data_IF_205053037247
#
_entry.id   IF_205053037247
#
_cell.length_a   1.000
_cell.length_b   1.000
_cell.length_c   1.000
_cell.angle_alpha   90.00
_cell.angle_beta   90.00
_cell.angle_gamma   90.00
#
_symmetry.space_group_name_H-M   'P 1'
#
loop_
_entity.id
_entity.type
_entity.pdbx_description
1 polymer ?
#
# COMPACT_ATOMS: atom_id res chain seq x y z
N UNK A 1 18.66 33.23 50.56
CA UNK A 1 18.44 32.13 50.32
C UNK A 1 16.71 31.33 50.20
N UNK A 2 16.33 30.29 49.33
CA UNK A 2 15.74 30.33 48.64
C UNK A 2 15.29 30.62 47.94
N UNK A 3 15.71 30.47 46.12
CA UNK A 3 15.70 29.28 45.61
C UNK A 3 13.52 29.30 45.18
N UNK A 4 13.42 29.55 43.83
CA UNK A 4 12.24 28.90 43.26
C UNK A 4 12.79 28.45 41.97
N UNK A 5 12.86 26.85 42.18
CA UNK A 5 12.86 26.67 40.31
C UNK A 5 12.42 27.02 39.47
N UNK A 6 13.05 27.04 38.37
CA UNK A 6 12.47 27.43 36.96
C UNK A 6 12.06 25.92 36.62
N UNK A 7 10.69 25.34 36.46
CA UNK A 7 10.34 24.33 35.64
C UNK A 7 10.84 24.30 34.23
N UNK A 8 11.79 23.67 33.83
CA UNK A 8 12.25 23.55 31.87
C UNK A 8 11.00 22.59 32.18
N UNK A 9 10.28 23.44 30.84
CA UNK A 9 9.12 23.31 29.81
C UNK A 9 9.70 22.20 28.99
N UNK A 10 8.77 20.66 28.62
CA UNK A 10 9.32 19.82 27.80
C UNK A 10 10.15 20.65 26.05
N UNK A 11 10.85 20.51 25.58
CA UNK A 11 11.82 21.12 25.00
C UNK A 11 10.66 21.40 23.26
N UNK A 12 11.01 22.86 22.68
CA UNK A 12 9.62 23.31 22.26
C UNK A 12 10.10 21.94 20.54
N UNK A 13 8.45 21.82 20.36
CA UNK A 13 8.90 20.89 19.30
C UNK A 13 8.59 22.08 17.58
N UNK A 14 9.42 21.95 17.03
CA UNK A 14 10.20 22.47 15.63
C UNK A 14 8.92 22.85 14.83
N UNK A 15 8.21 23.74 14.89
CA UNK A 15 6.96 23.75 14.27
C UNK A 15 7.01 24.33 12.69
N UNK A 16 7.14 23.81 11.90
CA UNK A 16 7.25 24.21 10.48
C UNK A 16 5.74 24.57 9.97
N UNK A 17 5.89 25.84 9.41
CA UNK A 17 4.44 26.70 8.99
C UNK A 17 4.70 26.88 7.63
N UNK A 18 3.34 25.82 6.83
CA UNK A 18 3.86 25.71 5.04
C UNK A 18 2.89 26.94 4.70
N UNK A 19 2.82 27.72 4.14
CA UNK A 19 2.03 29.13 3.54
C UNK A 19 2.14 28.92 2.21
N UNK A 20 1.77 28.04 1.26
CA UNK A 20 1.47 28.24 0.02
C UNK A 20 2.07 26.85 -0.84
N UNK A 21 1.34 26.45 -2.09
CA UNK A 21 1.41 25.22 -2.83
C UNK A 21 2.70 24.59 -3.17
N UNK A 22 3.71 25.99 -3.29
CA UNK A 22 4.97 24.85 -3.20
C UNK A 22 5.73 24.32 -2.15
N UNK A 23 5.28 25.19 -1.07
CA UNK A 23 6.05 24.68 0.09
C UNK A 23 4.94 23.15 0.63
N UNK A 24 3.83 23.23 0.39
CA UNK A 24 3.31 22.53 0.46
C UNK A 24 3.57 20.60 -0.11
N UNK A 25 3.61 21.01 -1.53
CA UNK A 25 4.40 19.86 -2.56
C UNK A 25 5.70 19.35 -2.00
N UNK A 26 6.65 20.52 -1.53
CA UNK A 26 8.01 19.93 -1.10
C UNK A 26 7.86 19.37 -0.03
N UNK A 27 7.15 19.58 0.92
CA UNK A 27 6.56 18.39 2.09
C UNK A 27 6.34 17.31 2.19
N UNK A 28 5.96 16.84 1.31
CA UNK A 28 5.24 15.94 0.80
C UNK A 28 5.82 14.74 0.84
N UNK A 29 7.15 14.47 0.93
CA UNK A 29 8.14 13.30 0.77
C UNK A 29 8.33 12.76 2.21
N UNK A 30 8.67 14.32 3.21
CA UNK A 30 8.93 14.03 4.62
C UNK A 30 7.64 14.13 5.64
N UNK A 31 6.83 13.77 5.07
CA UNK A 31 5.33 13.79 5.46
C UNK A 31 5.49 12.16 5.17
N UNK A 32 5.30 11.32 4.15
CA UNK A 32 5.53 10.10 3.98
C UNK A 32 7.05 9.29 3.95
N UNK A 33 7.88 10.01 4.16
CA UNK A 33 8.86 9.32 4.92
C UNK A 33 9.39 8.83 2.89
N UNK A 34 9.27 9.13 1.72
CA UNK A 34 9.21 8.62 0.45
C UNK A 34 8.77 9.31 -0.64
N UNK A 35 9.54 9.83 -1.53
CA UNK A 35 8.51 10.32 -2.92
C UNK A 35 7.80 9.49 -3.41
N UNK A 36 6.65 10.09 -3.10
CA UNK A 36 5.02 9.26 -3.89
C UNK A 36 5.08 9.57 -5.14
N UNK A 37 5.06 8.34 -5.85
CA UNK A 37 4.84 8.19 -7.36
C UNK A 37 3.81 7.31 -7.44
N UNK A 38 2.38 7.30 -9.05
CA UNK A 38 1.59 7.12 -9.15
C UNK A 38 0.53 6.67 -8.26
N UNK A 39 0.10 7.83 -7.22
CA UNK A 39 -0.34 7.80 -6.53
C UNK A 39 -1.47 9.08 -6.27
N UNK A 40 -2.98 8.94 -4.89
CA UNK A 40 -3.37 10.12 -4.66
C UNK A 40 -2.89 9.93 -2.94
N UNK A 41 -2.14 10.95 -2.47
CA UNK A 41 -2.65 11.66 -1.20
C UNK A 41 -3.25 12.40 -0.47
N UNK A 42 -3.63 11.95 0.37
CA UNK A 42 -4.79 12.89 0.91
C UNK A 42 -4.10 13.47 2.80
N UNK A 43 -4.25 14.14 2.86
CA UNK A 43 -3.97 14.56 4.25
C UNK A 43 -4.98 15.73 4.93
N UNK A 44 -5.39 15.21 6.42
CA UNK A 44 -6.92 16.20 6.75
C UNK A 44 -5.54 17.18 7.59
N UNK A 45 -6.37 18.11 7.55
CA UNK A 45 -5.82 19.28 8.66
C UNK A 45 -6.88 19.73 9.80
N UNK A 46 -6.51 20.10 11.17
CA UNK A 46 -7.21 20.42 12.46
C UNK A 46 -6.69 21.36 12.68
N UNK A 47 -7.39 22.17 13.88
CA UNK A 47 -7.81 23.35 14.52
C UNK A 47 -7.39 24.69 12.94
N UNK A 48 -7.59 25.94 13.97
CA UNK A 48 -7.62 27.21 13.33
C UNK A 48 -6.43 27.47 12.29
N UNK A 49 -5.03 26.59 12.68
CA UNK A 49 -3.82 26.66 11.91
C UNK A 49 -3.52 25.56 11.00
N UNK A 50 -4.10 24.65 10.82
CA UNK A 50 -4.20 24.16 9.89
C UNK A 50 -3.44 22.49 10.25
N UNK A 51 -2.79 21.90 11.17
CA UNK A 51 -2.06 21.15 11.28
C UNK A 51 -2.57 20.15 10.54
N UNK A 52 -1.34 19.67 10.30
CA UNK A 52 -1.82 18.10 9.83
C UNK A 52 -1.66 16.93 10.24
N UNK A 53 -2.85 16.24 10.50
CA UNK A 53 -3.23 15.06 11.31
C UNK A 53 -3.62 13.80 10.34
N UNK A 54 -4.49 12.76 10.14
CA UNK A 54 -4.55 11.75 9.49
C UNK A 54 -4.06 11.99 8.27
N UNK A 55 -3.61 10.77 8.10
CA UNK A 55 -2.84 10.81 6.03
C UNK A 55 -3.57 9.26 5.48
N UNK A 56 -3.56 9.86 4.41
CA UNK A 56 -4.25 8.44 3.47
C UNK A 56 -3.84 8.55 2.27
N UNK A 57 -2.93 7.57 1.69
CA UNK A 57 -2.30 7.64 0.15
C UNK A 57 -2.98 6.04 -0.50
N UNK A 58 -3.51 6.00 -1.52
CA UNK A 58 -4.03 5.12 -2.42
C UNK A 58 -3.12 5.19 -4.07
N UNK A 59 -2.76 3.88 -4.80
CA UNK A 59 -2.35 4.28 -6.16
C UNK A 59 -3.55 4.83 -6.78
N UNK A 60 -2.93 5.46 -7.95
CA UNK A 60 -3.97 6.44 -8.87
C UNK A 60 -4.55 5.18 -9.81
N UNK A 61 -5.84 4.55 -9.85
CA UNK A 61 -6.41 3.56 -10.46
C UNK A 61 -6.27 3.78 -12.00
N UNK A 62 -5.82 2.93 -12.85
CA UNK A 62 -6.14 2.95 -14.03
C UNK A 62 -6.96 3.60 -14.91
N UNK A 63 -8.03 3.02 -15.10
CA UNK A 63 -9.71 2.72 -15.42
C UNK A 63 -9.76 4.65 -14.65
N UNK A 64 -10.27 5.39 -15.68
CA UNK A 64 -11.11 6.94 -15.14
C UNK A 64 -12.37 6.50 -14.26
N UNK A 65 -13.13 5.25 -15.05
CA UNK A 65 -14.69 5.03 -14.69
C UNK A 65 -14.57 4.79 -13.23
N UNK A 66 -13.46 4.58 -12.72
CA UNK A 66 -13.19 3.72 -10.95
C UNK A 66 -12.69 5.29 -10.44
N UNK A 67 -12.71 6.20 -11.40
CA UNK A 67 -12.33 7.28 -10.01
C UNK A 67 -13.48 7.82 -8.77
N UNK A 68 -14.92 7.74 -9.56
CA UNK A 68 -15.54 8.40 -8.57
C UNK A 68 -16.05 8.08 -7.25
N UNK A 69 -16.13 6.55 -7.72
CA UNK A 69 -16.11 5.76 -6.60
C UNK A 69 -15.22 5.65 -5.75
N UNK A 70 -13.79 5.61 -6.15
CA UNK A 70 -12.96 5.39 -5.17
C UNK A 70 -12.48 7.12 -4.32
N UNK A 71 -12.83 8.35 -5.09
CA UNK A 71 -13.20 9.35 -4.48
C UNK A 71 -13.89 9.40 -3.48
N UNK A 72 -15.33 8.70 -3.41
CA UNK A 72 -16.05 8.87 -2.47
C UNK A 72 -15.68 7.79 -1.72
N UNK A 73 -15.33 7.08 -1.53
CA UNK A 73 -14.62 5.96 -0.09
C UNK A 73 -13.03 6.19 0.05
N UNK A 74 -12.25 7.09 -0.22
CA UNK A 74 -10.96 7.62 0.33
C UNK A 74 -11.66 9.13 1.02
N UNK A 75 -12.37 9.89 0.87
CA UNK A 75 -12.79 10.99 1.30
C UNK A 75 -13.69 10.41 3.24
N UNK A 76 -14.66 9.33 2.31
CA UNK A 76 -15.24 8.97 3.91
C UNK A 76 -14.18 8.07 5.06
N UNK A 77 -13.35 7.47 4.07
CA UNK A 77 -12.43 6.51 4.83
C UNK A 77 -11.31 7.69 5.76
N UNK A 78 -10.83 8.99 4.91
CA UNK A 78 -9.96 10.04 5.67
C UNK A 78 -10.88 10.32 6.94
N UNK A 79 -12.03 10.99 6.30
CA UNK A 79 -12.84 11.73 7.26
C UNK A 79 -12.99 11.10 8.63
N UNK A 80 -14.03 9.89 8.11
CA UNK A 80 -14.28 9.04 9.44
C UNK A 80 -13.27 8.50 10.20
N UNK A 81 -11.97 8.32 9.97
CA UNK A 81 -10.91 7.49 10.53
C UNK A 81 -10.59 8.85 10.96
N UNK A 82 -10.34 10.14 10.94
CA UNK A 82 -10.15 11.27 11.71
C UNK A 82 -10.48 11.36 13.05
N UNK A 83 -12.12 11.63 12.51
CA UNK A 83 -12.82 11.65 13.66
C UNK A 83 -12.69 10.49 14.80
N UNK A 84 -12.57 9.61 14.47
CA UNK A 84 -12.16 8.41 15.29
C UNK A 84 -11.39 8.57 16.47
N UNK A 85 -10.16 8.98 15.99
CA UNK A 85 -8.81 9.25 16.47
C UNK A 85 -9.03 10.64 17.26
N UNK A 86 -9.22 12.29 16.87
CA UNK A 86 -9.24 13.27 17.31
C UNK A 86 -10.33 13.85 16.63
N UNK A 87 -10.90 14.36 15.73
CA UNK A 87 -12.20 15.15 15.51
C UNK A 87 -11.86 15.12 14.12
N UNK A 88 -13.28 15.53 13.52
CA UNK A 88 -13.61 15.81 12.33
C UNK A 88 -12.24 16.67 11.87
N UNK A 89 -11.75 16.61 10.44
CA UNK A 89 -10.63 17.36 9.85
C UNK A 89 -11.43 18.65 9.37
N UNK A 90 -11.30 20.18 9.74
CA UNK A 90 -11.38 21.32 9.33
C UNK A 90 -11.13 21.48 8.03
N UNK A 91 -10.71 20.87 7.18
CA UNK A 91 -10.36 20.93 5.73
C UNK A 91 -9.16 19.51 5.29
N UNK A 92 -8.96 19.32 4.01
CA UNK A 92 -8.47 18.43 3.38
C UNK A 92 -7.76 18.75 2.41
N UNK A 93 -6.05 18.58 1.91
CA UNK A 93 -5.30 18.93 1.30
C UNK A 93 -5.21 17.59 0.37
N UNK A 94 -4.83 17.90 -1.11
CA UNK A 94 -5.21 16.70 -2.26
C UNK A 94 -4.08 16.67 -2.77
N UNK A 95 -2.96 15.73 -3.12
CA UNK A 95 -1.58 15.63 -3.97
C UNK A 95 -2.17 14.40 -4.86
N UNK A 96 -1.84 14.75 -5.91
CA UNK A 96 -2.01 13.62 -7.34
C UNK A 96 -0.77 13.50 -7.68
N UNK A 97 0.57 12.60 -7.23
CA UNK A 97 1.72 12.37 -7.58
C UNK A 97 1.47 11.20 -9.00
N UNK A 98 2.50 11.82 -10.01
CA UNK A 98 2.54 10.90 -10.84
C UNK A 98 3.38 11.72 -12.16
N UNK A 99 4.67 10.45 -12.59
CA UNK A 99 5.21 11.00 -13.82
C UNK A 99 4.46 10.42 -15.04
N UNK A 100 5.07 11.27 -16.55
CA UNK A 100 4.61 11.64 -17.29
C UNK A 100 4.56 9.82 -17.87
N UNK A 101 3.56 9.37 -18.88
CA UNK A 101 4.01 8.06 -19.72
C UNK A 101 4.91 8.32 -20.76
N UNK A 102 5.23 7.12 -21.25
CA UNK A 102 6.33 7.83 -22.54
C UNK A 102 5.58 8.06 -23.79
N UNK A 103 6.65 9.70 -24.16
CA UNK A 103 5.97 10.39 -24.85
C UNK A 103 4.03 11.15 -24.99
N UNK A 104 4.52 11.28 -22.99
CA UNK A 104 3.44 12.43 -22.78
C UNK A 104 4.43 13.33 -21.82
N UNK A 105 3.44 14.35 -21.73
CA UNK A 105 4.05 15.82 -21.11
C UNK A 105 3.21 16.01 -20.25
N UNK A 106 4.35 16.27 -18.28
CA UNK A 106 3.85 16.81 -17.46
C UNK A 106 2.22 17.22 -17.15
N UNK A 107 2.47 18.60 -18.13
CA UNK A 107 1.24 18.85 -18.39
C UNK A 107 -0.36 18.29 -19.40
N UNK A 108 0.05 17.38 -20.17
CA UNK A 108 -0.77 16.12 -20.36
C UNK A 108 -1.27 15.23 -19.10
N UNK A 109 -0.16 15.05 -18.14
CA UNK A 109 -0.55 13.90 -16.81
C UNK A 109 -1.36 14.97 -16.16
N UNK A 110 -1.05 16.08 -16.33
CA UNK A 110 -2.13 16.77 -15.22
C UNK A 110 -3.45 17.15 -15.78
N UNK A 111 -3.51 17.31 -16.96
CA UNK A 111 -5.47 17.40 -17.64
C UNK A 111 -5.76 16.08 -17.38
N UNK A 112 -5.09 15.05 -18.02
CA UNK A 112 -5.79 13.66 -18.11
C UNK A 112 -6.02 13.52 -16.06
N UNK A 113 -5.42 13.96 -15.50
CA UNK A 113 -5.84 13.92 -13.89
C UNK A 113 -7.06 14.84 -13.13
N UNK A 114 -6.99 15.57 -13.47
CA UNK A 114 -8.20 17.20 -13.76
C UNK A 114 -9.37 15.93 -12.95
N UNK A 115 -10.11 15.27 -13.75
CA UNK A 115 -11.13 14.59 -13.55
C UNK A 115 -11.17 14.35 -11.68
N UNK A 116 -10.14 13.10 -12.03
CA UNK A 116 -10.03 12.55 -10.88
C UNK A 116 -9.75 13.69 -9.40
N UNK A 117 -9.12 15.14 -9.62
CA UNK A 117 -9.23 15.68 -8.61
C UNK A 117 -10.27 16.14 -8.05
N UNK A 118 -11.22 17.03 -9.71
CA UNK A 118 -12.52 16.81 -9.32
C UNK A 118 -13.42 16.41 -8.29
N UNK A 119 -13.52 14.93 -8.66
CA UNK A 119 -13.97 13.86 -8.04
C UNK A 119 -13.37 14.24 -6.13
N UNK A 120 -12.40 14.21 -6.08
CA UNK A 120 -11.96 14.32 -4.86
C UNK A 120 -12.53 15.31 -3.94
N UNK A 121 -12.50 16.83 -4.74
CA UNK A 121 -12.96 17.95 -4.28
C UNK A 121 -14.55 17.89 -3.88
N UNK A 122 -15.03 17.11 -4.71
CA UNK A 122 -16.69 16.93 -4.77
C UNK A 122 -17.11 16.00 -3.75
N UNK A 123 -16.33 14.99 -3.32
CA UNK A 123 -16.23 14.16 -2.35
C UNK A 123 -16.61 14.33 -1.23
N UNK A 124 -14.91 15.46 -0.67
CA UNK A 124 -15.16 15.62 0.66
C UNK A 124 -16.21 16.87 0.81
N UNK A 125 -16.79 17.65 -0.20
CA UNK A 125 -17.36 18.82 -0.25
C UNK A 125 -18.55 18.04 0.49
N UNK A 126 -18.81 17.14 -0.41
CA UNK A 126 -20.28 16.48 -0.10
C UNK A 126 -20.12 15.84 1.36
N UNK A 127 -19.25 15.73 2.16
CA UNK A 127 -19.26 15.75 3.43
C UNK A 127 -18.80 16.50 4.16
N UNK A 128 -19.31 18.35 3.81
CA UNK A 128 -19.07 18.84 4.49
C UNK A 128 -17.42 19.06 5.05
N UNK A 129 -16.03 18.59 4.36
CA UNK A 129 -15.13 19.14 4.39
C UNK A 129 -14.20 19.86 3.38
N UNK A 130 -14.25 21.15 3.59
CA UNK A 130 -13.45 21.81 1.96
C UNK A 130 -11.60 21.31 1.67
N UNK A 131 -11.73 20.93 0.36
CA UNK A 131 -9.96 21.13 -0.14
C UNK A 131 -9.78 21.61 0.10
N UNK A 132 -8.96 22.51 0.89
CA UNK A 132 -7.98 23.95 0.84
C UNK A 132 -7.28 24.13 -0.45
N UNK A 133 -6.90 22.95 -0.60
CA UNK A 133 -5.86 22.77 -1.80
C UNK A 133 -5.97 21.30 -2.42
N UNK A 134 -5.51 21.45 -3.82
CA UNK A 134 -5.03 20.00 -4.68
C UNK A 134 -4.08 20.31 -5.55
N UNK A 135 -2.97 19.43 -5.24
CA UNK A 135 -1.97 19.81 -6.28
C UNK A 135 -1.75 18.54 -7.12
N UNK A 136 -1.50 19.20 -8.70
CA UNK A 136 -1.25 17.60 -9.09
C UNK A 136 0.97 17.79 -9.17
N UNK A 137 2.03 16.76 -8.45
CA UNK A 137 3.07 16.77 -9.20
C UNK A 137 3.58 15.77 -9.57
N UNK A 138 4.17 16.25 -10.95
CA UNK A 138 4.72 15.17 -12.21
C UNK A 138 5.99 15.78 -12.57
N UNK A 139 7.43 15.08 -13.35
CA UNK A 139 8.38 15.44 -13.31
C UNK A 139 8.82 16.50 -12.99
N UNK A 140 9.12 16.88 -11.39
CA UNK A 140 9.60 17.85 -10.44
C UNK A 140 8.76 19.08 -10.92
N UNK A 141 7.47 19.18 -11.07
CA UNK A 141 6.78 20.20 -11.05
C UNK A 141 5.54 19.76 -10.44
N UNK A 142 5.01 21.65 -10.31
CA UNK A 142 3.62 21.10 -9.65
C UNK A 142 2.55 22.12 -10.01
N UNK A 143 1.28 22.03 -10.07
CA UNK A 143 0.00 22.19 -10.45
C UNK A 143 -0.75 22.70 -9.40
N UNK A 144 -1.88 24.01 -9.03
CA UNK A 144 -2.52 23.58 -8.45
C UNK A 144 -4.12 23.49 -9.35
N UNK A 145 -4.61 22.47 -9.02
CA UNK A 145 -6.51 22.41 -9.49
C UNK A 145 -7.09 23.57 -8.95
N UNK A 146 -6.98 24.46 -7.71
CA UNK A 146 -7.86 25.24 -7.11
C UNK A 146 -7.19 26.46 -7.58
N UNK A 147 -6.14 27.00 -7.93
CA UNK A 147 -5.78 28.35 -8.65
C UNK A 147 -6.37 28.18 -10.29
N UNK A 148 -7.14 28.64 -10.30
CA UNK A 148 -7.55 29.73 -11.76
C UNK A 148 -6.37 30.54 -12.49
N UNK A 149 -5.42 31.35 -11.76
CA UNK A 149 -4.18 32.43 -12.38
C UNK A 149 -3.16 31.87 -12.93
N UNK A 150 -3.29 32.10 -13.83
CA UNK A 150 -2.22 31.49 -14.89
C UNK A 150 -0.64 31.82 -14.58
N UNK A 151 -0.47 33.32 -14.13
CA UNK A 151 0.48 34.15 -13.61
C UNK A 151 0.76 32.96 -11.95
N UNK A 152 0.67 32.86 -11.47
CA UNK A 152 0.10 31.98 -10.24
C UNK A 152 0.39 30.05 -10.21
N UNK A 153 -0.24 29.84 -11.22
CA UNK A 153 -0.09 28.25 -11.74
C UNK A 153 -0.01 28.32 -13.48
N UNK A 154 1.23 28.38 -14.45
CA UNK A 154 1.32 28.55 -15.88
C UNK A 154 1.14 27.16 -16.52
N UNK A 155 0.82 27.13 -17.61
CA UNK A 155 0.23 26.03 -18.05
C UNK A 155 1.98 24.97 -18.12
N UNK A 156 2.59 25.54 -18.48
CA UNK A 156 4.01 24.71 -18.37
C UNK A 156 4.19 23.73 -16.67
N UNK A 157 3.07 24.55 -16.09
CA UNK A 157 3.73 24.01 -13.98
C UNK A 157 4.83 24.80 -13.70
N UNK A 158 5.03 24.92 -12.45
CA UNK A 158 6.23 25.86 -11.47
C UNK A 158 7.04 24.51 -11.45
N UNK A 159 7.95 24.70 -11.33
CA UNK A 159 9.53 23.80 -10.49
C UNK A 159 8.96 23.43 -9.44
N UNK A 160 9.35 22.48 -8.89
CA UNK A 160 9.79 22.15 -7.45
C UNK A 160 11.22 22.72 -6.76
N UNK A 161 11.22 22.80 -5.38
CA UNK A 161 12.67 23.15 -5.32
C UNK A 161 13.63 21.89 -5.39
N UNK A 162 15.07 22.22 -5.28
CA UNK A 162 15.94 21.52 -5.11
C UNK A 162 16.08 20.33 -4.12
N UNK A 163 15.43 19.02 -4.42
CA UNK A 163 15.64 17.83 -3.01
C UNK A 163 16.71 18.37 -2.37
N UNK A 164 16.54 18.66 -0.63
CA UNK A 164 17.38 18.85 0.51
C UNK A 164 17.41 20.62 0.59
N UNK A 165 17.17 21.44 -0.34
CA UNK A 165 17.25 22.83 0.24
C UNK A 165 16.46 23.47 0.70
N UNK A 166 14.89 22.96 0.96
CA UNK A 166 14.28 23.51 1.70
C UNK A 166 14.33 23.46 3.28
N UNK A 167 13.28 24.29 3.75
CA UNK A 167 13.00 24.39 5.40
C UNK A 167 12.55 23.22 5.95
N UNK A 168 11.11 22.32 4.91
CA UNK A 168 10.73 21.01 5.21
C UNK A 168 12.29 20.07 5.31
N UNK A 169 12.66 19.96 4.27
CA UNK A 169 13.99 19.48 4.19
C UNK A 169 15.24 19.50 5.68
N UNK A 170 15.94 20.86 5.89
CA UNK A 170 16.52 21.23 6.74
C UNK A 170 15.84 20.45 8.64
N UNK A 171 14.53 20.67 8.44
CA UNK A 171 13.60 20.49 10.05
C UNK A 171 13.41 18.90 9.73
N UNK A 172 13.33 17.92 8.49
CA UNK A 172 13.05 16.68 8.15
C UNK A 172 14.66 15.45 8.73
N UNK A 173 15.81 16.72 8.32
CA UNK A 173 16.82 15.79 8.40
C UNK A 173 17.45 16.40 10.01
N UNK A 174 17.30 16.95 10.64
CA UNK A 174 17.66 17.36 12.02
C UNK A 174 16.34 16.71 12.80
N UNK A 175 14.94 16.44 12.32
CA UNK A 175 14.87 14.99 12.83
C UNK A 175 14.95 13.65 12.58
N UNK A 176 16.06 13.58 11.89
CA UNK A 176 16.14 12.19 11.45
C UNK A 176 16.00 11.80 10.55
N UNK A 177 14.44 12.06 9.97
CA UNK A 177 13.83 11.77 8.71
C UNK A 177 14.16 11.13 7.74
N UNK A 178 14.38 10.42 6.75
CA UNK A 178 15.41 9.58 5.81
C UNK A 178 14.40 9.53 4.40
N UNK A 179 14.41 9.98 3.48
CA UNK A 179 13.74 9.71 2.21
C UNK A 179 14.11 9.11 1.44
N UNK A 180 13.49 7.64 1.02
CA UNK A 180 13.74 6.16 0.81
C UNK A 180 14.09 6.42 -0.79
N UNK A 181 13.65 7.79 -1.63
CA UNK A 181 13.97 7.70 -2.81
C UNK A 181 12.90 7.95 -3.52
N UNK A 182 11.85 7.44 -4.41
CA UNK A 182 10.61 7.42 -4.92
C UNK A 182 10.31 5.71 -4.71
N UNK A 183 8.85 5.71 -4.70
CA UNK A 183 7.94 4.70 -4.29
C UNK A 183 8.48 3.68 -5.63
N UNK A 184 8.16 4.36 -6.81
CA UNK A 184 8.72 3.21 -8.27
C UNK A 184 9.88 2.67 -8.08
N UNK A 185 11.20 3.34 -7.41
CA UNK A 185 12.19 2.87 -7.31
C UNK A 185 12.46 1.81 -6.29
N UNK A 186 11.85 1.82 -4.83
CA UNK A 186 11.87 0.95 -4.36
C UNK A 186 10.93 -0.54 -4.58
N UNK A 187 9.55 -0.14 -5.19
CA UNK A 187 8.89 -1.25 -5.82
C UNK A 187 9.97 -1.97 -6.78
N UNK A 188 10.41 -1.18 -8.03
CA UNK A 188 11.56 -1.43 -9.32
C UNK A 188 12.40 -2.84 -8.36
N UNK A 189 13.02 -2.67 -7.31
CA UNK A 189 13.81 -3.44 -6.40
C UNK A 189 13.73 -4.85 -5.74
N UNK A 190 12.46 -4.88 -6.19
CA UNK A 190 12.07 -6.37 -5.01
C UNK A 190 10.98 -6.74 -6.17
N UNK A 191 10.35 -5.86 -7.56
CA UNK A 191 9.82 -6.57 -8.57
C UNK A 191 10.31 -7.87 -9.21
N UNK A 192 9.38 -9.01 -9.58
CA UNK A 192 10.17 -9.89 -10.36
C UNK A 192 11.30 -10.04 -11.43
N UNK A 193 12.01 -10.16 -11.64
CA UNK A 193 12.70 -9.98 -13.19
C UNK A 193 11.78 -10.06 -14.44
N UNK A 194 11.94 -8.89 -15.56
CA UNK A 194 11.36 -9.17 -16.60
C UNK A 194 11.92 -10.16 -17.34
N UNK A 195 11.47 -10.32 -18.77
CA UNK A 195 12.20 -11.61 -19.62
C UNK A 195 12.92 -11.19 -20.12
N UNK A 196 13.80 -12.37 -19.74
CA UNK A 196 15.51 -12.34 -19.23
C UNK A 196 16.13 -13.56 -20.06
N UNK A 197 17.11 -13.65 -19.84
CA UNK A 197 17.87 -15.08 -20.19
C UNK A 197 18.27 -15.63 -18.97
N UNK A 198 18.32 -14.64 -18.04
CA UNK A 198 18.29 -15.03 -16.01
C UNK A 198 16.94 -15.76 -15.93
N UNK A 199 15.96 -14.63 -16.05
CA UNK A 199 14.92 -15.10 -15.70
C UNK A 199 14.11 -16.66 -16.52
N UNK A 200 14.55 -16.99 -17.42
CA UNK A 200 14.23 -18.47 -17.91
C UNK A 200 15.23 -19.69 -17.35
N UNK A 201 16.70 -18.84 -17.14
CA UNK A 201 17.08 -20.05 -16.23
C UNK A 201 16.58 -20.02 -14.66
N UNK A 202 16.13 -18.94 -14.02
CA UNK A 202 15.79 -18.96 -12.83
C UNK A 202 14.51 -19.95 -12.40
N UNK A 203 13.13 -19.50 -13.81
CA UNK A 203 12.17 -20.43 -14.15
C UNK A 203 12.62 -21.96 -14.29
N UNK A 204 13.54 -22.29 -15.09
CA UNK A 204 14.12 -24.01 -15.35
C UNK A 204 14.74 -24.55 -13.95
N UNK A 205 15.09 -23.86 -13.04
CA UNK A 205 15.52 -24.02 -12.13
C UNK A 205 14.71 -24.20 -10.85
N UNK A 206 13.62 -23.27 -10.72
CA UNK A 206 12.03 -23.60 -10.01
C UNK A 206 11.07 -25.06 -10.40
N UNK A 207 11.20 -25.45 -11.63
CA UNK A 207 10.46 -25.98 -12.32
C UNK A 207 11.32 -27.39 -11.60
N UNK A 208 12.53 -27.75 -11.50
CA UNK A 208 13.49 -29.00 -11.55
C UNK A 208 13.16 -28.84 -10.06
N UNK A 209 13.52 -28.01 -9.00
CA UNK A 209 13.43 -27.72 -7.99
C UNK A 209 12.49 -28.84 -7.01
N UNK A 210 11.05 -27.92 -8.01
CA UNK A 210 9.69 -28.45 -7.61
C UNK A 210 9.23 -29.72 -7.98
N UNK A 211 9.52 -30.62 -8.85
CA UNK A 211 9.89 -31.50 -9.47
C UNK A 211 9.96 -33.02 -8.15
N UNK A 212 11.50 -32.22 -7.45
CA UNK A 212 12.25 -32.87 -6.42
C UNK A 212 11.95 -32.85 -5.29
N UNK A 213 11.43 -31.47 -4.70
CA UNK A 213 10.76 -31.19 -3.28
C UNK A 213 9.52 -31.67 -3.37
N UNK A 214 8.56 -31.50 -4.09
CA UNK A 214 7.22 -32.25 -4.14
C UNK A 214 6.71 -33.51 -3.56
N UNK A 215 7.71 -34.19 -3.69
CA UNK A 215 8.50 -35.80 -3.52
C UNK A 215 9.03 -35.99 -2.45
N UNK A 216 9.46 -34.96 -1.80
CA UNK A 216 10.17 -34.92 -0.47
C UNK A 216 9.06 -34.50 0.66
N UNK A 217 8.24 -33.64 0.29
CA UNK A 217 7.27 -32.82 0.96
C UNK A 217 5.97 -33.77 1.44
N UNK A 218 5.74 -34.68 0.53
CA UNK A 218 4.76 -35.88 0.67
C UNK A 218 5.22 -36.77 1.87
N UNK A 219 6.32 -36.94 2.22
CA UNK A 219 6.82 -37.71 3.23
C UNK A 219 6.66 -37.10 4.80
N UNK A 220 6.51 -37.19 5.58
CA UNK A 220 6.76 -36.42 7.06
C UNK A 220 8.30 -36.14 7.80
N UNK A 221 8.71 -37.27 7.67
CA UNK A 221 10.08 -37.22 7.97
C UNK A 221 10.80 -36.62 6.89
N UNK A 222 10.28 -36.75 5.04
CA UNK A 222 11.11 -35.60 4.43
C UNK A 222 10.79 -33.94 4.86
N UNK A 223 9.54 -33.86 5.03
CA UNK A 223 9.25 -32.28 4.95
C UNK A 223 10.40 -31.62 5.97
N UNK A 224 10.41 -32.40 7.38
CA UNK A 224 11.23 -32.02 8.36
C UNK A 224 12.93 -31.82 8.47
N UNK A 225 12.96 -32.93 7.25
CA UNK A 225 14.15 -32.58 6.39
C UNK A 225 14.81 -31.58 5.26
N UNK A 226 13.63 -31.40 4.54
CA UNK A 226 13.59 -30.23 3.42
C UNK A 226 13.71 -28.79 4.35
N UNK A 227 12.66 -28.67 5.67
CA UNK A 227 13.05 -27.54 6.55
C UNK A 227 13.97 -27.06 7.12
N UNK A 228 15.03 -28.18 7.24
CA UNK A 228 16.46 -28.16 7.85
C UNK A 228 17.42 -27.72 6.48
N UNK A 229 17.01 -28.54 5.71
CA UNK A 229 17.77 -28.05 4.39
C UNK A 229 18.09 -26.69 4.00
N UNK A 230 16.56 -26.08 3.67
CA UNK A 230 16.49 -24.95 3.34
C UNK A 230 16.59 -23.77 4.21
N UNK A 231 16.56 -23.72 5.60
CA UNK A 231 17.20 -23.05 6.39
C UNK A 231 18.69 -22.83 6.45
N UNK A 232 19.62 -23.87 6.04
CA UNK A 232 20.54 -24.30 6.69
C UNK A 232 21.44 -23.14 5.23
N UNK A 233 20.73 -23.70 3.79
CA UNK A 233 21.28 -23.04 2.92
C UNK A 233 20.66 -21.68 2.85
N UNK A 234 19.66 -20.94 3.69
CA UNK A 234 19.33 -19.57 3.78
C UNK A 234 20.59 -18.59 4.52
N UNK A 235 20.59 -19.41 5.38
CA UNK A 235 21.96 -19.08 6.34
C UNK A 235 23.14 -19.11 5.99
N UNK A 236 23.71 -20.17 4.97
CA UNK A 236 25.23 -19.87 4.34
C UNK A 236 25.07 -18.76 2.97
N UNK A 237 23.71 -18.27 2.68
CA UNK A 237 23.75 -17.72 1.72
C UNK A 237 23.73 -16.40 2.22
N UNK A 238 22.82 -15.93 3.65
CA UNK A 238 22.76 -14.78 4.38
C UNK A 238 24.58 -14.56 4.60
N UNK A 239 25.13 -15.40 5.05
CA UNK A 239 26.85 -14.88 5.20
C UNK A 239 27.29 -14.99 3.91
N UNK A 240 27.48 -15.72 2.61
CA UNK A 240 27.61 -14.99 1.55
C UNK A 240 27.76 -13.56 1.21
N UNK A 241 26.38 -13.24 0.90
CA UNK A 241 26.25 -11.99 1.10
C UNK A 241 26.75 -10.97 2.00
N UNK A 242 26.73 -11.65 3.44
CA UNK A 242 27.41 -10.53 4.21
C UNK A 242 28.86 -10.76 4.17
N UNK A 243 29.57 -11.32 3.63
CA UNK A 243 30.93 -11.67 3.19
C UNK A 243 31.14 -10.33 1.89
N UNK A 244 30.24 -9.92 1.51
CA UNK A 244 30.37 -9.56 0.62
C UNK A 244 30.39 -7.82 0.64
N UNK A 245 31.42 -7.10 0.15
CA UNK A 245 31.72 -5.90 0.71
C UNK A 245 29.90 -5.05 0.42
N UNK A 246 29.70 -4.35 1.57
CA UNK A 246 28.58 -3.28 1.56
C UNK A 246 28.52 -2.45 0.23
N UNK A 247 27.21 -2.90 -0.58
CA UNK A 247 27.42 -2.06 -1.80
C UNK A 247 26.78 -0.80 -1.38
N UNK A 248 27.48 0.12 -2.23
CA UNK A 248 26.45 1.16 -2.71
C UNK A 248 25.58 1.84 -3.04
N UNK A 249 24.69 2.95 -2.97
CA UNK A 249 23.45 3.06 -3.18
C UNK A 249 22.80 2.70 -4.65
N UNK A 250 23.18 2.66 -5.30
CA UNK A 250 23.04 2.25 -6.84
C UNK A 250 23.26 1.41 -7.43
N UNK A 251 23.94 0.15 -6.63
CA UNK A 251 24.01 -1.02 -7.71
C UNK A 251 24.19 -2.24 -7.06
N UNK A 252 23.99 -2.39 -5.65
CA UNK A 252 23.09 -3.15 -4.75
C UNK A 252 22.75 -4.55 -5.26
N UNK A 253 21.42 -4.24 -5.87
CA UNK A 253 20.40 -5.21 -6.22
C UNK A 253 21.34 -6.42 -7.10
N UNK A 254 21.51 -6.12 -8.44
CA UNK A 254 22.52 -6.62 -9.27
C UNK A 254 23.83 -7.70 -8.96
N UNK A 255 24.56 -6.82 -7.67
CA UNK A 255 25.33 -7.69 -6.79
C UNK A 255 25.17 -9.18 -6.14
N UNK A 256 24.01 -8.45 -5.25
CA UNK A 256 23.69 -9.56 -4.61
C UNK A 256 22.91 -10.54 -5.78
N UNK A 257 22.36 -10.39 -6.52
CA UNK A 257 21.80 -11.29 -7.75
C UNK A 257 22.93 -12.12 -8.16
N UNK A 258 23.92 -11.51 -8.56
CA UNK A 258 25.00 -12.75 -8.99
C UNK A 258 25.68 -13.91 -7.97
N UNK A 259 25.52 -13.48 -6.49
CA UNK A 259 25.94 -14.26 -5.49
C UNK A 259 24.59 -15.45 -4.90
N UNK A 260 23.84 -15.48 -5.60
CA UNK A 260 23.13 -16.89 -5.71
C UNK A 260 22.73 -17.54 -7.01
N UNK A 261 23.08 -18.80 -6.93
CA UNK A 261 22.93 -19.32 -7.99
C UNK A 261 21.62 -20.00 -8.38
N UNK A 262 20.44 -20.54 -9.65
CA UNK A 262 19.24 -20.20 -9.57
C UNK A 262 18.81 -21.53 -8.85
N UNK A 263 19.45 -22.56 -9.00
CA UNK A 263 19.10 -23.93 -8.04
C UNK A 263 19.10 -23.91 -6.13
N UNK A 264 19.90 -22.85 -6.23
CA UNK A 264 19.84 -22.66 -4.49
C UNK A 264 18.81 -21.35 -4.34
N UNK A 265 18.47 -20.56 -4.69
CA UNK A 265 17.69 -19.47 -5.28
C UNK A 265 16.08 -20.45 -4.96
N UNK A 266 16.33 -21.54 -6.03
CA UNK A 266 14.98 -22.19 -6.33
C UNK A 266 14.64 -23.18 -4.73
N UNK A 267 15.43 -23.56 -4.43
CA UNK A 267 15.68 -24.64 -3.36
C UNK A 267 15.10 -23.84 -1.98
N UNK A 268 15.62 -22.61 -1.96
CA UNK A 268 14.96 -21.68 -0.49
C UNK A 268 13.76 -21.00 -0.97
N UNK A 269 13.32 -20.56 -2.11
CA UNK A 269 11.59 -19.69 -2.76
C UNK A 269 10.80 -21.12 -1.98
N UNK A 270 10.88 -21.81 -2.96
CA UNK A 270 9.91 -23.28 -2.84
C UNK A 270 10.03 -23.85 -1.17
N UNK A 271 10.74 -24.08 -0.29
CA UNK A 271 11.00 -24.58 0.99
C UNK A 271 10.45 -23.37 1.87
N UNK A 272 10.45 -22.24 1.77
CA UNK A 272 9.56 -21.13 2.18
C UNK A 272 7.94 -21.03 2.01
N UNK A 273 7.42 -21.84 1.11
CA UNK A 273 5.96 -22.02 0.93
C UNK A 273 5.80 -23.03 2.32
N UNK A 274 6.60 -23.86 3.01
CA UNK A 274 6.29 -24.42 4.38
C UNK A 274 6.15 -23.43 5.53
N UNK A 275 5.42 -23.07 6.15
CA UNK A 275 4.97 -22.31 6.64
C UNK A 275 5.32 -22.44 8.06
N UNK A 276 6.22 -23.78 8.60
CA UNK A 276 7.09 -23.62 9.90
C UNK A 276 8.57 -22.85 9.65
N UNK A 277 9.03 -23.57 8.44
CA UNK A 277 10.05 -23.38 8.14
C UNK A 277 10.36 -21.54 7.12
N UNK A 278 9.28 -20.86 6.71
CA UNK A 278 9.32 -18.98 6.96
C UNK A 278 8.94 -19.00 7.98
N UNK A 279 7.99 -19.31 9.09
CA UNK A 279 7.86 -19.06 10.40
C UNK A 279 9.13 -18.93 11.58
N UNK A 280 10.55 -19.87 11.22
CA UNK A 280 11.08 -19.80 11.48
C UNK A 280 12.44 -18.50 10.80
N UNK A 281 12.86 -18.34 9.53
CA UNK A 281 12.85 -17.39 8.91
C UNK A 281 12.85 -16.16 8.99
N UNK A 282 11.49 -16.07 9.45
CA UNK A 282 11.18 -15.38 9.89
C UNK A 282 11.82 -14.59 11.18
N UNK A 283 12.41 -15.51 12.10
CA UNK A 283 13.49 -14.79 13.68
C UNK A 283 14.64 -14.35 12.91
N UNK A 284 15.46 -14.23 11.46
CA UNK A 284 15.94 -13.39 11.49
C UNK A 284 15.65 -11.94 11.32
N UNK A 285 15.02 -11.50 11.72
CA UNK A 285 14.13 -9.84 11.65
C UNK A 285 15.10 -8.66 12.71
N UNK A 286 15.79 -8.91 13.33
CA UNK A 286 16.64 -8.16 14.35
C UNK A 286 18.37 -8.69 14.49
N UNK A 287 18.91 -7.77 14.75
CA UNK A 287 20.11 -8.01 15.13
C UNK A 287 21.45 -8.09 14.27
N UNK A 288 22.37 -8.53 14.22
CA UNK A 288 23.83 -8.72 12.77
C UNK A 288 22.84 -9.19 11.24
N UNK A 289 22.08 -9.88 11.59
CA UNK A 289 21.47 -10.94 10.56
C UNK A 289 20.70 -9.52 9.79
N UNK A 290 19.64 -8.99 10.46
CA UNK A 290 18.58 -8.07 9.74
C UNK A 290 19.42 -7.70 8.08
N UNK A 291 20.28 -7.18 8.33
CA UNK A 291 20.74 -6.54 7.39
C UNK A 291 21.33 -7.33 5.75
N UNK A 292 21.55 -9.02 6.03
CA UNK A 292 21.99 -10.07 5.42
C UNK A 292 20.36 -10.54 5.03
N UNK A 293 19.40 -10.53 6.33
CA UNK A 293 18.48 -11.28 5.27
C UNK A 293 17.64 -10.31 4.70
N UNK A 294 17.25 -8.84 4.72
CA UNK A 294 16.37 -8.46 3.78
C UNK A 294 17.14 -8.26 2.59
N UNK A 295 18.93 -8.29 2.76
CA UNK A 295 19.37 -8.74 0.65
C UNK A 295 19.13 -10.18 0.17
N UNK A 296 19.33 -10.80 1.15
CA UNK A 296 18.40 -12.24 0.57
C UNK A 296 17.27 -11.80 0.34
N UNK A 297 15.76 -11.88 1.20
CA UNK A 297 14.99 -11.57 0.98
C UNK A 297 14.41 -10.97 -0.49
N UNK A 298 15.14 -9.80 -0.83
CA UNK A 298 15.13 -8.99 -2.04
C UNK A 298 15.26 -9.69 -2.76
N UNK A 299 16.71 -10.41 -2.95
CA UNK A 299 16.99 -11.16 -4.22
C UNK A 299 16.38 -12.43 -4.75
N UNK A 300 15.50 -13.03 -3.68
CA UNK A 300 14.51 -14.02 -3.59
C UNK A 300 13.42 -13.59 -4.40
N UNK A 301 12.93 -12.21 -3.83
CA UNK A 301 11.43 -12.29 -4.71
C UNK A 301 11.83 -11.45 -6.15
N UNK A 302 12.39 -10.86 -6.36
CA UNK A 302 13.25 -10.76 -7.94
C UNK A 302 13.28 -12.26 -8.58
N UNK A 303 13.44 -13.46 -8.21
CA UNK A 303 13.39 -14.39 -8.79
C UNK A 303 12.42 -15.48 -9.15
N UNK A 304 11.31 -14.76 -8.54
CA UNK A 304 9.72 -16.11 -8.34
C UNK A 304 9.05 -15.16 -9.35
N UNK A 305 9.74 -15.64 -10.95
CA UNK A 305 9.34 -15.10 -12.52
C UNK A 305 8.64 -15.99 -12.67
N UNK A 306 7.62 -15.63 -13.90
CA UNK A 306 6.89 -17.02 -14.75
C UNK A 306 5.55 -16.99 -13.93
N UNK A 307 5.49 -18.66 -14.12
CA UNK A 307 4.37 -19.22 -13.12
C UNK A 307 4.48 -19.10 -11.99
N UNK A 308 5.50 -18.91 -11.45
CA UNK A 308 6.04 -18.70 -9.79
C UNK A 308 5.88 -17.12 -9.38
N UNK A 309 5.56 -16.39 -9.71
CA UNK A 309 5.24 -14.84 -9.29
C UNK A 309 4.43 -14.88 -7.88
N UNK A 310 3.30 -15.80 -7.64
CA UNK A 310 2.77 -15.78 -6.29
C UNK A 310 3.85 -16.09 -5.18
N UNK A 311 4.75 -17.18 -5.61
CA UNK A 311 5.53 -18.01 -4.44
C UNK A 311 6.34 -16.23 -3.73
N UNK A 312 6.76 -15.38 -4.35
CA UNK A 312 7.38 -14.07 -3.96
C UNK A 312 6.54 -13.61 -2.74
N UNK A 313 5.21 -14.05 -2.37
CA UNK A 313 4.72 -13.56 -1.63
C UNK A 313 5.09 -13.77 0.24
N UNK A 314 5.76 -15.15 0.02
CA UNK A 314 7.05 -15.42 1.29
C UNK A 314 8.10 -14.43 1.24
N UNK A 315 8.95 -14.26 0.48
CA UNK A 315 10.00 -13.30 0.86
C UNK A 315 9.69 -12.03 0.80
N UNK A 316 8.51 -11.46 -0.05
CA UNK A 316 8.01 -10.38 0.29
C UNK A 316 7.79 -9.40 1.62
N UNK A 317 7.03 -10.77 2.32
CA UNK A 317 6.87 -10.54 3.79
C UNK A 317 7.51 -10.71 4.32
N UNK A 318 9.05 -11.45 4.49
CA UNK A 318 9.92 -11.36 5.21
C UNK A 318 10.79 -9.98 5.21
N UNK A 319 11.14 -9.55 3.91
CA UNK A 319 11.61 -8.62 3.57
C UNK A 319 11.00 -7.40 4.45
N UNK A 320 9.61 -7.43 4.05
CA UNK A 320 8.58 -6.50 5.10
C UNK A 320 8.93 -6.10 6.82
N UNK A 321 8.93 -8.10 6.89
CA UNK A 321 9.15 -7.87 8.60
C UNK A 321 10.36 -7.47 8.93
N UNK A 322 11.65 -7.79 8.17
CA UNK A 322 12.49 -7.17 8.56
C UNK A 322 12.74 -5.60 7.99
N UNK A 323 12.14 -5.37 7.14
CA UNK A 323 12.62 -3.73 7.13
C UNK A 323 11.73 -2.79 7.82
N UNK A 324 10.20 -3.43 8.86
CA UNK A 324 9.10 -3.14 9.43
C UNK A 324 10.06 -3.34 11.44
N UNK A 325 10.89 -4.12 11.12
CA UNK A 325 11.45 -4.30 12.63
C UNK A 325 12.83 -3.35 12.60
N UNK A 326 13.75 -3.08 11.55
CA UNK A 326 14.58 -2.32 11.83
C UNK A 326 14.14 -0.44 11.37
N UNK A 327 13.38 0.12 11.89
CA UNK A 327 12.26 0.96 11.51
C UNK A 327 12.35 1.97 10.10
N UNK A 328 12.09 0.87 8.84
CA UNK A 328 12.13 1.14 7.81
C UNK A 328 10.65 0.80 7.14
N UNK A 329 9.30 1.72 7.73
CA UNK A 329 7.88 1.92 7.97
C UNK A 329 7.69 1.60 6.02
N UNK A 330 8.76 2.64 5.31
CA UNK A 330 8.31 2.73 4.36
C UNK A 330 8.90 1.20 3.34
N UNK A 331 10.00 1.28 3.73
CA UNK A 331 9.96 -0.50 3.24
C UNK A 331 8.89 -1.43 2.91
N UNK A 332 8.99 -1.66 4.39
CA UNK A 332 8.00 -2.13 5.07
C UNK A 332 6.31 -2.49 3.70
N UNK A 333 5.85 -1.12 3.68
CA UNK A 333 4.67 -0.98 3.31
C UNK A 333 4.72 -1.27 1.76
N UNK A 334 5.83 -1.01 1.17
CA UNK A 334 6.18 -1.40 -0.26
C UNK A 334 6.78 -3.12 -0.45
N UNK A 335 6.92 -3.59 0.65
CA UNK A 335 7.58 -4.90 0.44
C UNK A 335 5.79 -5.64 0.83
N UNK A 336 5.48 -5.22 1.55
CA UNK A 336 3.80 -6.12 1.83
C UNK A 336 2.38 -5.61 0.87
N UNK A 337 2.73 -4.47 0.09
CA UNK A 337 1.70 -3.63 -0.80
C UNK A 337 2.19 -4.65 -2.36
N UNK A 338 3.28 -5.10 -2.16
CA UNK A 338 4.12 -6.30 -3.53
C UNK A 338 3.78 -7.51 -2.88
N UNK A 339 3.80 -7.86 -1.61
CA UNK A 339 3.40 -9.14 -1.20
C UNK A 339 1.65 -9.54 -1.96
N UNK A 340 1.05 -8.75 -1.21
CA UNK A 340 -0.63 -8.89 -1.68
C UNK A 340 -0.96 -8.72 -2.99
N UNK A 341 -0.26 -7.94 -3.72
CA UNK A 341 -0.51 -8.22 -5.18
C UNK A 341 -0.38 -9.30 -6.01
N UNK A 342 1.14 -10.29 -5.04
CA UNK A 342 1.42 -11.21 -5.67
C UNK A 342 0.25 -12.68 -5.48
N UNK A 343 0.08 -12.35 -3.99
CA UNK A 343 -1.33 -13.27 -3.47
C UNK A 343 -1.89 -12.28 -2.12
N UNK A 344 -3.38 -11.84 -3.14
CA UNK A 344 -3.86 -11.08 -2.03
C UNK A 344 -4.45 -12.17 -0.29
N UNK A 345 -4.58 -13.51 -1.18
CA UNK A 345 -5.01 -14.21 0.49
C UNK A 345 -4.23 -14.31 1.10
N UNK A 346 -2.58 -13.69 0.90
CA UNK A 346 -1.69 -14.48 1.73
C UNK A 346 -1.71 -14.25 3.51
N UNK A 347 -2.28 -14.46 4.26
CA UNK A 347 -2.45 -14.27 5.30
C UNK A 347 -1.26 -13.74 6.56
N UNK A 348 -0.06 -14.24 6.27
CA UNK A 348 0.61 -13.03 6.87
C UNK A 348 1.28 -11.61 6.42
N UNK A 349 1.00 -11.49 5.15
CA UNK A 349 1.15 -10.66 4.70
C UNK A 349 0.04 -9.50 5.02
N UNK A 350 -1.31 -10.40 4.98
CA UNK A 350 -2.45 -9.42 5.39
C UNK A 350 -2.72 -9.01 7.28
N UNK A 351 -1.72 -9.89 7.84
CA UNK A 351 -1.82 -9.56 9.32
C UNK A 351 -0.91 -8.47 9.42
N UNK A 352 0.60 -8.37 9.24
CA UNK A 352 1.84 -7.25 9.35
C UNK A 352 1.06 -6.07 8.37
N UNK A 353 0.32 -6.32 7.03
CA UNK A 353 -0.33 -4.69 6.84
C UNK A 353 -0.96 -4.54 7.49
N UNK A 354 -1.99 -4.73 8.12
CA UNK A 354 -2.77 -4.89 9.36
C UNK A 354 -2.02 -4.04 10.35
N UNK A 355 -1.15 -4.50 10.65
CA UNK A 355 -0.01 -4.07 12.05
C UNK A 355 0.37 -3.07 11.24
N UNK A 356 1.05 -2.59 10.31
CA UNK A 356 1.81 -1.55 10.19
C UNK A 356 0.42 -0.01 9.97
N UNK A 357 -0.75 -0.73 9.77
CA UNK A 357 -1.39 -0.30 9.14
C UNK A 357 -2.50 0.80 10.17
N UNK A 358 -2.18 -0.05 11.31
CA UNK A 358 -2.88 0.74 12.90
C UNK A 358 -1.92 1.05 13.81
N UNK A 359 -0.66 1.43 13.24
CA UNK A 359 0.95 1.74 13.83
C UNK A 359 1.29 1.36 14.91
N UNK A 360 0.67 -0.30 15.20
CA UNK A 360 1.63 -1.13 16.45
C UNK A 360 2.64 -1.38 16.41
N UNK A 361 3.35 -1.80 17.39
CA UNK A 361 4.67 -1.76 18.02
C UNK A 361 5.23 -2.63 17.23
N UNK A 362 6.14 -2.69 16.39
CA UNK A 362 7.05 -4.08 16.16
C UNK A 362 7.38 -4.95 17.19
N UNK A 363 7.82 -4.25 18.18
CA UNK A 363 8.39 -4.94 19.63
C UNK A 363 7.20 -6.01 20.03
N UNK A 364 5.93 -5.99 19.70
CA UNK A 364 4.71 -6.14 20.43
C UNK A 364 4.90 -8.35 20.08
N UNK A 365 5.08 -7.83 18.70
CA UNK A 365 5.04 -9.24 17.59
C UNK A 365 6.76 -9.99 17.97
N UNK A 366 7.75 -9.21 18.04
CA UNK A 366 9.06 -9.63 18.11
C UNK A 366 9.63 -10.47 19.36
N UNK A 367 8.75 -9.57 20.55
CA UNK A 367 8.35 -10.63 21.82
C UNK A 367 7.82 -12.21 21.86
N UNK A 368 7.21 -11.92 20.75
CA UNK A 368 6.00 -13.76 20.76
C UNK A 368 7.19 -14.42 19.94
N UNK A 369 7.77 -13.74 18.65
CA UNK A 369 8.20 -15.03 18.23
C UNK A 369 9.93 -14.90 18.91
N UNK A 370 10.62 -13.91 19.85
CA UNK A 370 10.97 -14.56 20.69
C UNK A 370 10.80 -15.68 21.50
N UNK A 371 9.71 -15.60 22.05
CA UNK A 371 8.95 -17.03 23.09
C UNK A 371 8.88 -17.80 22.89
N UNK A 372 8.56 -17.88 20.83
CA UNK A 372 7.80 -19.39 20.76
C UNK A 372 9.66 -19.59 20.35
N UNK A 373 10.67 -19.14 20.19
CA UNK A 373 12.14 -19.59 19.89
C UNK A 373 13.08 -20.27 21.28
N UNK A 374 12.49 -19.38 22.15
CA UNK A 374 12.94 -20.24 23.44
C UNK A 374 12.06 -21.51 23.90
N UNK A 375 11.20 -21.35 23.69
CA UNK A 375 10.45 -22.38 24.09
C UNK A 375 10.61 -24.06 22.68
N UNK A 376 10.68 -23.50 21.84
CA UNK A 376 11.46 -24.49 21.12
C UNK A 376 12.82 -25.01 21.57
N UNK A 377 13.77 -24.23 22.15
CA UNK A 377 14.98 -23.66 22.42
C UNK A 377 15.07 -24.78 23.42
N UNK A 378 13.84 -24.94 24.38
CA UNK A 378 13.73 -25.72 25.45
C UNK A 378 13.19 -27.29 25.77
N UNK A 379 12.18 -27.41 24.28
CA UNK A 379 11.85 -27.83 23.80
C UNK A 379 12.77 -29.31 23.19
N UNK A 380 14.33 -28.73 22.97
CA UNK A 380 14.77 -29.83 22.20
C UNK A 380 15.92 -30.67 22.82
N UNK A 381 15.23 -30.30 24.34
CA UNK A 381 16.87 -31.60 24.91
C UNK A 381 16.17 -32.53 26.08
N UNK A 382 14.42 -32.31 25.64
CA UNK A 382 13.70 -33.56 26.23
C UNK A 382 13.07 -34.03 25.44
N UNK A 383 13.48 -35.49 25.34
CA UNK A 383 12.72 -36.27 24.48
C UNK A 383 10.93 -36.82 25.10
N UNK A 384 10.20 -36.29 24.76
CA UNK A 384 9.12 -36.16 25.60
C UNK A 384 8.02 -35.59 25.19
N UNK A 385 7.34 -36.53 24.32
CA UNK A 385 5.90 -35.63 23.54
C UNK A 385 5.13 -35.33 24.88
N UNK A 386 4.53 -33.74 24.54
CA UNK A 386 3.77 -32.93 25.12
C UNK A 386 2.45 -33.62 24.40
N UNK A 387 1.60 -33.91 25.29
CA UNK A 387 -0.33 -34.35 25.07
C UNK A 387 -0.47 -33.01 24.51
N UNK A 388 -1.43 -32.98 23.46
CA UNK A 388 -2.19 -31.51 23.07
C UNK A 388 -3.33 -31.37 24.11
N UNK A 389 -2.77 -30.87 25.63
CA UNK A 389 -4.12 -30.27 26.25
C UNK A 389 -4.74 -29.18 25.21
N UNK A 390 -5.57 -29.27 24.22
CA UNK A 390 -6.02 -27.92 23.58
C UNK A 390 -7.85 -27.55 24.84
N UNK A 391 -6.95 -26.79 25.66
CA UNK A 391 -7.91 -26.10 26.38
C UNK A 391 -8.57 -24.85 25.62
N UNK A 392 -10.26 -25.35 24.86
CA UNK A 392 -11.07 -24.18 24.08
C UNK A 392 -11.13 -23.17 25.66
N UNK A 393 -10.70 -22.21 24.93
CA UNK A 393 -10.89 -20.77 26.02
C UNK A 393 -12.57 -20.68 25.56
N UNK A 394 -13.18 -21.12 26.21
CA UNK A 394 -14.89 -21.09 26.26
C UNK A 394 -15.44 -19.73 25.92
N UNK A 395 -16.02 -19.37 24.89
CA UNK A 395 -16.91 -17.97 24.78
C UNK A 395 -17.58 -18.12 26.29
N UNK A 396 -17.21 -16.99 27.15
CA UNK A 396 -17.83 -16.31 28.23
C UNK A 396 -19.05 -14.87 27.76
N UNK A 397 -19.79 -15.41 27.24
CA UNK A 397 -21.27 -14.91 27.43
C UNK A 397 -22.12 -14.87 28.30
N UNK A 398 -22.45 -13.86 28.51
CA UNK A 398 -23.90 -13.79 29.12
C UNK A 398 -23.66 -12.80 30.73
N UNK A 399 -24.00 -11.66 30.88
CA UNK A 399 -24.61 -10.64 31.64
C UNK A 399 -26.01 -11.41 31.79
N UNK A 400 -26.32 -11.58 33.68
CA UNK A 400 -28.20 -12.43 33.51
C UNK A 400 -29.05 -11.56 33.65
N UNK A 401 -30.26 -11.56 32.68
CA UNK A 401 -31.19 -11.04 32.70
C UNK A 401 -31.91 -10.57 33.91
N UNK A 402 -32.45 -10.11 34.77
CA UNK A 402 -33.52 -9.27 35.61
C UNK A 402 -34.69 -10.53 35.17
N UNK A 403 -35.39 -10.85 36.32
CA UNK A 403 -37.02 -11.45 35.75
C UNK A 403 -37.92 -10.51 35.79
N UNK A 404 -38.59 -10.33 35.28
CA UNK A 404 -39.98 -9.04 35.33
C UNK A 404 -41.41 -10.27 36.03
N UNK A 405 -41.92 -9.37 36.94
CA UNK A 405 -42.92 -10.17 37.63
C UNK A 405 -44.31 -9.66 36.68
N UNK A 406 -45.25 -10.41 36.93
CA UNK A 406 -46.58 -10.36 35.95
C UNK A 406 -47.44 -9.54 36.62
N UNK A 407 -48.92 -8.52 36.21
CA UNK A 407 -49.12 -7.25 36.61
C UNK A 407 -50.12 -8.14 37.20
N UNK A 408 -51.16 -7.54 38.41
CA UNK A 408 -51.90 -7.82 39.04
C UNK A 408 -53.27 -6.78 38.81
N UNK A 409 -54.08 -7.00 38.77
CA UNK A 409 -55.49 -5.98 38.13
C UNK A 409 -55.88 -5.15 39.84
N UNK A 410 -56.50 -3.72 39.81
CA UNK A 410 -57.71 -3.18 40.42
C UNK A 410 -57.21 -1.78 40.50
N UNK A 411 -58.04 -1.09 40.49
CA UNK A 411 -59.97 -0.83 39.58
C UNK A 411 -59.89 0.85 40.06
N UNK A 412 -60.59 2.01 39.18
CA UNK A 412 -61.21 2.50 39.22
C UNK A 412 -60.74 4.06 40.42
N UNK A 413 -61.15 5.33 40.40
CA UNK A 413 -62.07 6.06 39.18
C UNK A 413 -61.49 7.02 38.78
N UNK A 414 -62.55 7.44 37.37
CA UNK A 414 -63.39 8.79 37.16
C UNK A 414 -62.71 9.97 37.45
N UNK A 415 -62.95 10.88 36.67
CA UNK A 415 -64.25 11.28 35.63
C UNK A 415 -63.81 12.18 34.22
N UNK A 416 -65.30 12.21 33.84
CA UNK A 416 -65.20 12.97 32.40
C UNK A 416 -65.21 14.32 32.12
N UNK A 417 -65.84 14.72 31.05
CA UNK A 417 -65.96 15.06 29.62
C UNK A 417 -65.52 15.77 28.42
N UNK A 418 -65.26 14.91 27.32
CA UNK A 418 -65.58 15.48 25.69
C UNK A 418 -66.60 16.53 25.59
N UNK A 419 -66.63 17.53 24.13
CA UNK A 419 -66.73 17.06 22.91
C UNK A 419 -65.87 17.69 21.54
N UNK A 420 -65.87 16.21 20.63
CA UNK A 420 -66.01 16.55 18.86
C UNK A 420 -65.50 17.68 18.52
N UNK A 421 -65.27 17.36 16.79
CA UNK A 421 -65.95 16.95 15.96
C UNK A 421 -65.15 16.62 14.71
N UNK A 422 -65.88 15.47 13.75
CA UNK A 422 -64.86 14.84 12.38
C UNK A 422 -64.70 16.18 11.67
N UNK A 423 -63.75 15.79 10.84
CA UNK A 423 -63.92 15.04 8.86
C UNK A 423 -63.21 14.33 8.38
N UNK A 424 -63.30 13.39 7.57
CA UNK A 424 -63.03 12.92 6.12
C UNK A 424 -63.67 13.28 4.89
N UNK A 425 -63.68 12.48 3.73
CA UNK A 425 -62.21 12.74 2.99
C UNK A 425 -62.50 13.05 1.42
N UNK A 426 -62.07 13.21 0.40
CA UNK A 426 -62.25 13.74 -0.69
C UNK A 426 -61.36 13.09 -1.87
N UNK A 427 -62.38 12.17 -2.94
CA UNK A 427 -61.24 11.98 -4.31
C UNK A 427 -62.35 12.57 -5.65
N UNK A 428 -61.92 12.29 -6.92
CA UNK A 428 -61.21 10.87 -7.79
C UNK A 428 -60.33 11.74 -8.90
N UNK A 429 -59.27 11.28 -10.01
CA UNK A 429 -59.93 10.13 -10.65
C UNK A 429 -58.76 10.39 -11.89
N UNK A 430 -58.67 9.04 -12.51
CA UNK A 430 -58.24 8.74 -13.32
C UNK A 430 -59.29 8.67 -14.65
N UNK A 431 -59.14 8.41 -16.31
CA UNK A 431 -57.69 7.66 -16.45
C UNK A 431 -57.13 8.20 -18.09
N UNK A 432 -56.22 7.45 -19.04
CA UNK A 432 -56.10 7.08 -20.24
C UNK A 432 -54.86 7.13 -20.62
N UNK A 433 -54.12 5.62 -21.08
CA UNK A 433 -54.84 4.26 -22.26
C UNK A 433 -54.14 4.90 -23.30
N UNK A 434 -53.43 3.61 -23.50
CA UNK A 434 -52.13 3.55 -24.60
C UNK A 434 -52.47 3.22 -25.61
N UNK A 435 -51.23 3.56 -27.44
CA UNK A 435 -51.60 2.31 -27.85
C UNK A 435 -50.36 2.11 -28.38
N UNK A 436 -49.52 0.95 -29.10
CA UNK A 436 -48.21 0.34 -29.80
C UNK A 436 -48.69 -0.35 -30.80
N UNK A 437 -48.21 -1.01 -31.64
CA UNK A 437 -46.66 -0.65 -32.31
C UNK A 437 -47.02 -0.80 -34.01
N UNK A 438 -45.43 -0.79 -33.91
CA UNK A 438 -44.86 -1.26 -35.68
C UNK A 438 -44.30 0.16 -36.44
N UNK A 439 -43.48 0.19 -37.36
CA UNK A 439 -42.39 -0.91 -37.81
C UNK A 439 -41.44 -0.57 -38.86
N UNK A 440 -40.73 -1.49 -39.17
CA UNK A 440 -39.20 -0.82 -39.90
C UNK A 440 -39.52 0.19 -41.47
N UNK A 441 -38.33 0.07 -41.97
CA UNK A 441 -38.14 -0.24 -42.82
C UNK A 441 -36.88 -0.02 -43.55
N UNK A 442 -36.22 -1.20 -44.12
CA UNK A 442 -34.81 -1.24 -45.01
C UNK A 442 -35.36 -1.95 -45.65
N UNK A 443 -34.34 -1.97 -47.47
CA UNK A 443 -33.38 -1.18 -47.53
C UNK A 443 -33.05 -0.83 -48.76
N UNK A 444 -32.00 -0.27 -49.50
CA UNK A 444 -31.83 0.30 -50.66
C UNK A 444 -30.09 0.29 -51.09
N UNK A 445 -29.90 -0.98 -52.46
CA UNK A 445 -28.34 -1.22 -53.02
C UNK A 445 -27.90 -0.41 -53.60
N UNK A 446 -26.97 0.52 -53.85
CA UNK A 446 -26.06 -0.35 -55.17
C UNK A 446 -25.20 1.58 -55.17
N UNK A 447 -24.22 1.40 -55.64
CA UNK A 447 -22.67 0.35 -55.76
C UNK A 447 -21.72 1.14 -57.02
N UNK A 448 -20.74 0.25 -56.63
CA UNK A 448 -19.03 -0.23 -57.12
C UNK A 448 -18.26 1.44 -57.32
N UNK A 449 -17.19 0.96 -57.72
CA UNK A 449 -15.74 1.40 -57.79
C UNK A 449 -15.26 2.27 -56.58
N UNK A 450 -14.05 2.01 -56.37
CA UNK A 450 -12.64 1.05 -56.89
C UNK A 450 -11.39 2.39 -56.80
N UNK A 451 -10.25 1.48 -56.31
CA UNK A 451 -8.95 2.14 -56.78
C UNK A 451 -8.16 2.08 -55.24
N UNK A 452 -7.20 0.76 -55.34
CA UNK A 452 -6.04 0.80 -54.82
C UNK A 452 -5.31 0.08 -55.82
N UNK A 453 -4.10 0.34 -55.72
CA UNK A 453 -3.05 0.42 -54.57
C UNK A 453 -2.18 1.36 -54.80
N UNK A 454 -0.84 1.75 -53.97
CA UNK A 454 0.08 2.22 -54.18
C UNK A 454 1.06 2.09 -52.96
N UNK A 455 1.75 1.08 -52.87
CA UNK A 455 3.22 0.66 -51.89
C UNK A 455 4.55 1.81 -52.79
N UNK A 456 5.10 2.23 -51.91
CA UNK A 456 6.32 2.83 -52.15
C UNK A 456 7.61 2.66 -50.91
N UNK A 457 8.02 1.91 -50.62
CA UNK A 457 9.37 1.99 -49.79
C UNK A 457 10.28 3.19 -50.41
N UNK A 458 11.39 3.89 -49.38
CA UNK A 458 12.80 4.48 -50.49
C UNK A 458 13.62 3.80 -49.27
N UNK A 459 14.69 3.10 -50.03
CA UNK A 459 15.96 3.23 -49.64
C UNK A 459 17.10 2.58 -50.56
N UNK A 460 18.63 2.36 -50.69
CA UNK A 460 19.47 3.45 -49.76
C UNK A 460 20.10 4.35 -50.34
N UNK A 461 20.87 5.16 -49.64
CA UNK A 461 22.02 5.85 -50.58
C UNK A 461 23.66 5.31 -50.06
N UNK A 462 24.44 5.25 -50.82
CA UNK A 462 25.60 4.70 -49.62
C UNK A 462 26.92 5.27 -49.90
N UNK A 463 27.53 4.94 -49.30
CA UNK A 463 29.84 5.76 -48.86
C UNK A 463 30.22 6.21 -49.75
N UNK A 464 31.27 7.41 -49.07
CA UNK A 464 31.95 7.45 -49.60
C UNK A 464 32.55 8.89 -48.77
N UNK A 465 33.51 8.50 -47.89
CA UNK A 465 34.58 8.64 -47.90
C UNK A 465 35.67 9.55 -47.92
N UNK A 466 36.38 9.97 -47.49
CA UNK A 466 37.94 10.93 -47.09
C UNK A 466 37.22 12.98 -47.64
N UNK A 467 37.94 13.65 -46.82
CA UNK A 467 39.57 13.85 -45.78
C UNK A 467 38.86 14.08 -44.53
#
# INVERSE_FOLDING_TARGET
MNKHDESTGPSESQQVTLRGPAELADALPYLMGFHPNDSVVMVALHGGRGRFGGRLRLGIPPEPEEWAPVADQLARSLIVGSEKRESRPDAIVVFLCQDPAEGESPAQTMERLRPLAQHLRTACGALDVPVLEALCISDGRYWSYCCPDERCCPPEGNPLALPGTTVMAAAAAYAGVQVRGSLRDMEARLMPWGSSAAAWEQERALDSAGAVLVSRILDADGRGEVSRDTLALAYDLMKRLGDAPAPGPAGTDGGDDGLISPDEAAAVILGLQDRETRDRAAEWMEGPEAGTALRLWSALARRCVGPYVEHAAAPLTLAAWVSWSTDDEAGARVALGLALRADPDYTFAQLLHQACNQGLDPETLRRCLRGERTLRERGGDDGGSPEHTARSAERRSGPRAPRTPAPRRKRRTADRPVPEAASRPGSVSRPGAAPRPGAAPSPGKASSRGGAPGIRRPGPRGASSRD
#
